data_IF_044959530300
#
_entry.id   IF_044959530300
#
_cell.length_a   1.000
_cell.length_b   1.000
_cell.length_c   1.000
_cell.angle_alpha   90.00
_cell.angle_beta   90.00
_cell.angle_gamma   90.00
#
_symmetry.space_group_name_H-M   'P 1'
#
loop_
_entity.id
_entity.type
_entity.pdbx_description
1 polymer ?
#
# COMPACT_ATOMS: atom_id res chain seq x y z
N UNK A 1 26.58 -15.48 -2.77
CA UNK A 1 25.76 -15.16 -1.71
C UNK A 1 26.69 -13.62 -1.82
N UNK A 2 25.99 -12.08 -1.55
CA UNK A 2 26.34 -11.33 -0.83
C UNK A 2 26.61 -10.76 0.19
N UNK A 3 27.85 -10.31 0.41
CA UNK A 3 27.32 -9.39 2.19
C UNK A 3 27.13 -8.03 2.23
N UNK A 4 26.50 -7.52 2.95
CA UNK A 4 26.34 -5.96 3.61
C UNK A 4 26.58 -6.05 4.65
N UNK A 5 27.25 -4.78 4.78
CA UNK A 5 27.93 -4.37 6.21
C UNK A 5 27.02 -3.18 6.62
N UNK A 6 26.20 -3.51 7.61
CA UNK A 6 25.46 -2.35 8.21
C UNK A 6 26.22 -1.81 9.85
N UNK A 7 26.08 -0.62 9.57
CA UNK A 7 26.28 0.71 10.93
C UNK A 7 25.22 0.91 11.19
N UNK A 8 24.96 0.46 12.49
CA UNK A 8 23.77 0.90 13.32
C UNK A 8 23.87 1.65 14.73
N UNK A 9 23.36 2.31 16.00
CA UNK A 9 23.58 2.18 17.02
C UNK A 9 23.67 1.06 17.67
N UNK A 10 23.86 1.04 18.83
CA UNK A 10 23.53 0.46 19.93
C UNK A 10 22.05 -0.08 20.36
N UNK A 11 21.16 0.50 20.63
CA UNK A 11 19.88 -0.13 21.03
C UNK A 11 19.39 -0.70 19.88
N UNK A 12 19.61 -0.66 18.75
CA UNK A 12 19.28 -1.72 17.26
C UNK A 12 20.03 -3.20 17.64
N UNK A 13 21.20 -2.87 17.78
CA UNK A 13 21.94 -4.10 17.26
C UNK A 13 21.66 -5.10 18.89
N UNK A 14 21.41 -4.79 20.06
CA UNK A 14 20.77 -5.32 21.16
C UNK A 14 19.54 -5.55 21.30
N UNK A 15 18.61 -5.31 20.55
CA UNK A 15 17.62 -5.27 20.03
C UNK A 15 17.49 -6.74 18.94
N UNK A 16 18.33 -6.28 17.80
CA UNK A 16 18.22 -7.78 16.74
C UNK A 16 18.75 -8.56 17.83
N UNK A 17 20.00 -8.57 18.65
CA UNK A 17 20.45 -9.80 19.32
C UNK A 17 19.21 -10.88 19.90
N UNK A 18 18.95 -9.61 21.07
CA UNK A 18 17.44 -9.97 22.09
C UNK A 18 16.69 -10.76 21.03
N UNK A 19 16.21 -10.39 19.68
CA UNK A 19 15.19 -10.91 19.51
C UNK A 19 15.74 -11.86 18.11
N UNK A 20 16.38 -12.38 17.87
CA UNK A 20 17.40 -13.32 17.12
C UNK A 20 17.55 -14.60 18.56
N UNK A 21 17.70 -14.33 19.84
CA UNK A 21 17.89 -15.29 20.93
C UNK A 21 16.33 -15.85 21.31
N UNK A 22 15.21 -14.88 21.35
CA UNK A 22 14.15 -15.41 21.55
C UNK A 22 13.56 -16.20 20.15
N UNK A 23 13.88 -16.02 19.04
CA UNK A 23 13.45 -16.70 17.99
C UNK A 23 13.96 -17.69 18.03
N UNK A 24 15.34 -18.59 18.24
CA UNK A 24 16.38 -19.11 18.54
C UNK A 24 16.35 -19.16 16.65
N UNK A 25 16.85 -18.07 15.92
CA UNK A 25 17.42 -17.84 14.78
C UNK A 25 18.70 -17.46 14.69
N UNK A 26 18.94 -17.12 14.09
CA UNK A 26 20.52 -16.06 13.60
C UNK A 26 20.05 -14.71 12.88
N UNK A 27 20.54 -13.79 13.35
CA UNK A 27 21.20 -12.29 12.96
C UNK A 27 20.48 -12.09 11.89
N UNK A 28 21.22 -12.80 10.70
CA UNK A 28 21.26 -12.50 9.17
C UNK A 28 20.06 -12.72 8.56
N UNK A 29 19.01 -13.82 9.15
CA UNK A 29 17.92 -14.38 8.80
C UNK A 29 16.65 -14.05 10.10
N UNK A 30 16.81 -13.34 10.90
CA UNK A 30 15.75 -12.08 11.20
C UNK A 30 15.74 -11.02 10.14
N UNK A 31 17.04 -10.65 10.12
CA UNK A 31 17.24 -9.67 8.99
C UNK A 31 16.21 -9.75 7.74
N UNK A 32 16.66 -11.11 6.96
CA UNK A 32 16.65 -10.89 5.82
C UNK A 32 14.85 -11.54 5.83
N UNK A 33 14.31 -11.71 6.75
CA UNK A 33 12.78 -12.07 7.14
C UNK A 33 12.34 -10.85 7.34
N UNK A 34 12.66 -9.85 7.97
CA UNK A 34 11.95 -8.53 8.25
C UNK A 34 11.65 -7.91 6.98
N UNK A 35 13.23 -7.82 6.08
CA UNK A 35 13.01 -7.00 4.87
C UNK A 35 12.45 -7.63 4.22
N UNK A 36 11.68 -8.98 3.60
CA UNK A 36 10.60 -9.26 2.93
C UNK A 36 9.26 -9.03 3.43
N UNK A 37 9.35 -8.99 4.74
CA UNK A 37 7.84 -9.41 5.00
C UNK A 37 7.26 -7.67 5.21
N UNK A 38 8.75 -6.39 5.51
CA UNK A 38 8.47 -5.07 5.11
C UNK A 38 8.14 -4.22 3.93
N UNK A 39 8.60 -5.43 2.68
CA UNK A 39 8.42 -5.41 1.67
C UNK A 39 7.05 -5.65 0.61
N UNK A 40 6.89 -6.75 1.87
CA UNK A 40 4.92 -7.14 1.25
C UNK A 40 4.15 -6.12 1.62
N UNK A 41 4.78 -5.65 3.15
CA UNK A 41 3.38 -4.57 3.28
C UNK A 41 3.59 -3.29 2.82
N UNK A 42 4.86 -3.20 2.10
CA UNK A 42 4.62 -1.88 1.39
C UNK A 42 4.13 -1.66 0.31
N UNK A 43 4.19 -3.35 -0.41
CA UNK A 43 3.26 -3.21 -1.83
C UNK A 43 2.02 -3.46 -1.16
N UNK A 44 1.42 -4.26 -0.61
CA UNK A 44 0.22 -4.15 -0.27
C UNK A 44 -0.65 -2.47 -0.03
N UNK A 45 0.33 -2.00 0.62
CA UNK A 45 -0.56 -0.44 0.59
C UNK A 45 -0.61 0.62 0.00
N UNK A 46 0.86 0.12 -1.20
CA UNK A 46 0.95 1.09 -2.18
C UNK A 46 -0.62 0.17 -3.38
N UNK A 47 -1.23 -0.74 -3.13
CA UNK A 47 -1.69 -1.59 -3.92
C UNK A 47 -3.33 -0.54 -3.43
N UNK A 48 -3.47 -0.63 -1.87
CA UNK A 48 -4.50 -0.36 -1.58
C UNK A 48 -4.77 1.48 -1.80
N UNK A 49 -3.83 1.87 -1.77
CA UNK A 49 -3.39 3.63 -2.68
C UNK A 49 -3.69 3.66 -3.82
N UNK A 50 -4.03 3.14 -4.47
CA UNK A 50 -4.17 2.40 -5.82
C UNK A 50 -5.58 2.17 -5.97
N UNK A 51 -5.90 1.67 -5.66
CA UNK A 51 -7.64 0.74 -5.74
C UNK A 51 -8.00 2.21 -4.93
N UNK A 52 -7.52 2.91 -3.87
CA UNK A 52 -8.83 4.48 -3.67
C UNK A 52 -8.58 4.98 -4.85
N UNK A 53 -7.61 5.62 -5.14
CA UNK A 53 -7.59 6.52 -6.27
C UNK A 53 -8.38 5.97 -7.72
N UNK A 54 -8.40 5.01 -7.78
CA UNK A 54 -9.43 4.15 -9.04
C UNK A 54 -10.93 4.43 -8.09
N UNK A 55 -11.22 4.13 -7.47
CA UNK A 55 -12.55 3.91 -7.26
C UNK A 55 -13.08 5.31 -6.75
N UNK A 56 -12.35 6.77 -6.43
CA UNK A 56 -12.90 8.03 -6.48
C UNK A 56 -12.52 8.81 -7.67
N UNK A 57 -11.90 8.11 -8.36
CA UNK A 57 -12.22 8.35 -10.36
C UNK A 57 -12.91 8.16 -10.38
N UNK A 58 -13.58 6.75 -10.56
CA UNK A 58 -14.22 6.09 -11.12
C UNK A 58 -16.02 6.46 -10.53
N UNK A 59 -16.50 6.74 -9.10
CA UNK A 59 -17.24 7.67 -8.53
C UNK A 59 -17.65 8.86 -9.02
N UNK A 60 -16.53 9.88 -9.51
CA UNK A 60 -16.94 11.06 -9.85
C UNK A 60 -16.87 11.05 -11.17
N UNK A 61 -16.79 9.82 -12.15
CA UNK A 61 -17.40 10.00 -13.80
C UNK A 61 -18.31 9.38 -13.67
N UNK A 62 -18.72 8.21 -12.76
CA UNK A 62 -20.51 7.87 -12.37
C UNK A 62 -21.23 8.94 -12.37
N UNK A 63 -20.97 10.11 -10.85
CA UNK A 63 -21.80 10.98 -11.01
C UNK A 63 -21.96 12.09 -12.36
N UNK A 64 -20.97 12.35 -12.88
CA UNK A 64 -20.58 13.38 -13.81
C UNK A 64 -21.67 12.74 -15.27
N UNK A 65 -22.07 11.19 -15.17
CA UNK A 65 -22.35 10.93 -16.23
C UNK A 65 -24.01 10.72 -15.53
N UNK A 66 -24.54 10.41 -14.38
CA UNK A 66 -25.85 10.52 -13.76
C UNK A 66 -26.25 12.08 -14.33
N UNK A 67 -25.62 12.97 -14.10
CA UNK A 67 -26.27 14.19 -13.87
C UNK A 67 -25.98 14.72 -15.59
N UNK A 68 -25.44 14.20 -16.30
CA UNK A 68 -25.59 14.66 -17.80
C UNK A 68 -26.93 13.80 -18.41
N UNK A 69 -26.99 12.35 -17.72
CA UNK A 69 -28.06 12.10 -18.09
C UNK A 69 -29.27 12.55 -17.61
N UNK A 70 -29.55 13.25 -16.53
CA UNK A 70 -30.38 14.44 -15.85
C UNK A 70 -30.90 15.26 -16.31
N UNK A 71 -29.73 15.92 -17.01
CA UNK A 71 -30.20 16.79 -17.87
C UNK A 71 -30.80 16.59 -19.10
N UNK A 72 -30.32 15.33 -19.69
CA UNK A 72 -31.15 14.65 -21.08
C UNK A 72 -33.13 14.40 -20.95
N UNK A 73 -33.34 14.35 -19.50
CA UNK A 73 -34.45 13.86 -19.71
C UNK A 73 -35.34 14.67 -20.02
N UNK A 74 -35.13 15.97 -20.16
CA UNK A 74 -36.22 17.47 -20.97
C UNK A 74 -35.73 17.44 -22.19
N UNK A 75 -35.09 16.62 -22.88
CA UNK A 75 -34.56 16.88 -24.38
C UNK A 75 -35.54 16.44 -24.79
N UNK A 76 -36.33 17.39 -26.23
CA UNK A 76 -37.29 17.10 -26.88
C UNK A 76 -38.35 17.38 -26.69
N UNK A 77 -38.59 17.61 -24.98
CA UNK A 77 -39.93 18.00 -24.37
C UNK A 77 -40.14 19.62 -24.61
N UNK A 78 -39.50 20.45 -25.36
CA UNK A 78 -40.07 21.79 -25.90
C UNK A 78 -40.83 21.15 -27.50
N UNK A 79 -42.41 22.23 -27.03
CA UNK A 79 -42.85 21.93 -27.51
C UNK A 79 -44.15 20.69 -27.60
N UNK A 80 -45.08 20.41 -27.09
CA UNK A 80 -46.05 20.05 -27.10
C UNK A 80 -46.84 21.32 -26.18
#
# INVERSE_FOLDING_TARGET
MHTITLKTDNNFFTMINEMAANFGTSRSELIRNAVINYKETLEKEKLKQQIKKASLKVRKESLKIANEFEDTLNDGLGNV
#
